data_IF_666121292743
#
_entry.id   IF_666121292743
#
_cell.length_a   1.000
_cell.length_b   1.000
_cell.length_c   1.000
_cell.angle_alpha   90.00
_cell.angle_beta   90.00
_cell.angle_gamma   90.00
#
_symmetry.space_group_name_H-M   'P 1'
#
loop_
_entity.id
_entity.type
_entity.pdbx_description
1 polymer ?
#
# COMPACT_ATOMS: atom_id res chain seq x y z
N UNK A 1 -11.48 -33.18 3.18
CA UNK A 1 -10.84 -32.70 3.21
C UNK A 1 -11.81 -31.75 4.88
N UNK A 2 -10.37 -30.75 5.61
CA UNK A 2 -10.88 -29.86 6.57
C UNK A 2 -11.06 -28.69 5.93
N UNK A 3 -12.52 -27.80 6.29
CA UNK A 3 -12.75 -26.50 6.02
C UNK A 3 -11.06 -25.58 5.55
N UNK A 4 -10.37 -25.37 6.60
CA UNK A 4 -8.73 -24.84 6.61
C UNK A 4 -8.28 -25.55 5.48
N UNK A 5 -7.96 -26.96 5.38
CA UNK A 5 -7.09 -27.42 4.04
C UNK A 5 -7.70 -26.65 2.22
N UNK A 6 -9.00 -26.55 2.82
CA UNK A 6 -9.98 -26.10 1.38
C UNK A 6 -9.81 -24.62 1.25
N UNK A 7 -9.60 -23.83 2.41
CA UNK A 7 -9.10 -22.17 2.38
C UNK A 7 -7.72 -21.84 1.60
N UNK A 8 -6.67 -22.88 1.80
CA UNK A 8 -5.11 -23.11 2.07
C UNK A 8 -5.08 -23.02 0.69
N UNK A 9 -5.56 -24.28 0.19
CA UNK A 9 -5.53 -24.58 -1.61
C UNK A 9 -6.42 -24.08 -2.50
N UNK A 10 -7.38 -23.02 -1.81
CA UNK A 10 -7.84 -21.76 -2.76
C UNK A 10 -6.94 -20.84 -2.86
N UNK A 11 -6.40 -20.23 -1.62
CA UNK A 11 -5.32 -19.60 -1.76
C UNK A 11 -3.92 -19.90 -2.55
N UNK A 12 -3.50 -20.43 -2.43
CA UNK A 12 -2.64 -21.63 -3.58
C UNK A 12 -2.65 -21.21 -4.87
N UNK A 13 -4.14 -21.98 -4.93
CA UNK A 13 -4.49 -21.97 -6.76
C UNK A 13 -4.53 -20.65 -7.27
N UNK A 14 -5.47 -19.70 -6.07
CA UNK A 14 -5.67 -18.16 -6.43
C UNK A 14 -4.14 -17.49 -7.52
N UNK A 15 -3.13 -17.61 -6.29
CA UNK A 15 -1.21 -17.14 -5.65
C UNK A 15 -1.10 -17.60 -7.40
N UNK A 16 -1.19 -19.08 -8.03
CA UNK A 16 -0.63 -19.61 -9.22
C UNK A 16 -1.24 -18.82 -10.22
N UNK A 17 -2.72 -18.32 -10.27
CA UNK A 17 -3.25 -18.13 -11.39
C UNK A 17 -3.21 -16.45 -11.43
N UNK A 18 -3.52 -15.56 -10.55
CA UNK A 18 -2.90 -14.33 -10.38
C UNK A 18 -1.43 -14.38 -11.34
N UNK A 19 -0.17 -14.91 -10.73
CA UNK A 19 1.10 -14.87 -11.26
C UNK A 19 1.05 -15.20 -13.03
N UNK A 20 0.40 -16.24 -13.09
CA UNK A 20 -0.13 -16.66 -14.66
C UNK A 20 -0.57 -15.40 -15.59
N UNK A 21 -1.81 -14.48 -14.73
CA UNK A 21 -2.70 -13.67 -15.36
C UNK A 21 -1.75 -12.29 -15.46
N UNK A 22 -0.92 -11.97 -14.85
CA UNK A 22 -0.19 -10.39 -14.58
C UNK A 22 1.14 -11.03 -15.64
N UNK A 23 1.61 -12.48 -15.44
CA UNK A 23 2.65 -12.20 -16.31
C UNK A 23 4.01 -11.73 -15.99
N UNK A 24 4.56 -10.73 -16.87
CA UNK A 24 5.65 -9.86 -16.78
C UNK A 24 5.35 -8.60 -16.12
N UNK A 25 4.20 -8.26 -15.56
CA UNK A 25 3.68 -7.41 -15.07
C UNK A 25 4.09 -7.22 -13.33
N UNK A 26 4.23 -8.61 -12.82
CA UNK A 26 4.61 -8.83 -11.58
C UNK A 26 6.16 -8.78 -10.99
N UNK A 27 6.82 -7.84 -12.29
CA UNK A 27 8.80 -7.68 -11.88
C UNK A 27 8.24 -6.52 -11.82
N UNK A 28 7.52 -5.56 -12.04
CA UNK A 28 7.38 -3.63 -11.85
C UNK A 28 7.45 -3.99 -9.72
N UNK A 29 6.88 -5.02 -9.23
CA UNK A 29 6.53 -4.90 -7.64
C UNK A 29 8.42 -5.18 -7.32
N UNK A 30 9.27 -5.82 -7.95
CA UNK A 30 11.06 -5.81 -7.51
C UNK A 30 11.74 -4.87 -7.80
N UNK A 31 11.04 -3.73 -9.02
CA UNK A 31 11.61 -2.36 -9.08
C UNK A 31 11.23 -1.63 -8.32
N UNK A 32 10.13 -1.79 -7.37
CA UNK A 32 9.50 -0.90 -6.47
C UNK A 32 10.47 -1.05 -4.72
N UNK A 33 10.66 -2.41 -4.70
CA UNK A 33 11.19 -3.25 -3.50
C UNK A 33 12.33 -2.16 -4.05
N UNK A 34 13.51 -2.68 -4.81
CA UNK A 34 14.45 -1.70 -4.86
C UNK A 34 14.87 -0.69 -5.21
N UNK A 35 13.76 0.32 -5.62
CA UNK A 35 13.58 1.64 -5.19
C UNK A 35 13.50 2.11 -3.58
N UNK A 36 12.75 1.30 -3.14
CA UNK A 36 12.87 1.66 -1.70
C UNK A 36 13.73 1.49 -0.22
N UNK A 37 14.59 -0.24 -1.29
CA UNK A 37 15.79 -0.48 -0.64
C UNK A 37 17.02 0.76 -1.05
N UNK A 38 16.88 1.11 -2.19
CA UNK A 38 18.01 2.29 -2.72
C UNK A 38 17.87 3.09 -2.22
N UNK A 39 16.35 3.94 -1.93
CA UNK A 39 15.97 5.32 -1.42
C UNK A 39 16.45 5.01 0.57
N UNK A 40 16.25 4.20 1.35
CA UNK A 40 17.03 3.60 2.64
C UNK A 40 18.27 3.65 2.65
N UNK A 41 19.09 2.76 1.81
CA UNK A 41 20.15 2.71 1.97
C UNK A 41 20.93 4.34 1.75
N UNK A 42 20.46 5.09 0.81
CA UNK A 42 21.52 6.29 0.86
C UNK A 42 20.88 7.05 2.02
N UNK A 43 19.39 7.27 2.61
CA UNK A 43 19.38 7.88 3.48
C UNK A 43 19.99 7.17 4.92
N UNK A 44 20.03 6.34 4.84
CA UNK A 44 21.38 5.56 6.30
C UNK A 44 22.34 5.74 6.21
N UNK A 45 22.88 6.18 4.94
CA UNK A 45 24.58 6.45 4.60
C UNK A 45 24.47 8.00 4.58
N UNK A 46 23.72 8.68 5.17
CA UNK A 46 24.02 10.16 5.06
C UNK A 46 24.12 10.66 6.40
N UNK A 47 25.19 11.74 6.61
CA UNK A 47 25.62 12.29 8.10
C UNK A 47 24.41 12.93 8.73
N UNK A 48 23.13 13.02 8.41
CA UNK A 48 22.14 13.19 8.90
C UNK A 48 21.27 11.78 9.62
N UNK A 49 21.45 10.66 9.30
CA UNK A 49 20.79 9.23 9.59
C UNK A 49 20.70 9.22 11.11
N UNK A 50 21.44 10.22 12.08
CA UNK A 50 21.30 9.94 13.63
C UNK A 50 20.46 11.23 14.25
N UNK A 51 19.36 11.94 13.34
CA UNK A 51 18.78 12.76 13.88
C UNK A 51 17.02 11.49 13.64
N UNK A 52 16.44 12.27 14.73
CA UNK A 52 15.09 11.98 15.04
C UNK A 52 14.07 11.85 14.11
N UNK A 53 14.43 12.12 13.31
CA UNK A 53 13.27 12.70 12.19
C UNK A 53 13.90 11.97 10.94
N UNK A 54 15.02 11.96 10.61
CA UNK A 54 15.87 11.21 9.54
C UNK A 54 15.52 9.57 9.62
N UNK A 55 15.74 9.15 11.22
CA UNK A 55 15.33 7.64 12.00
C UNK A 55 14.52 7.04 11.52
N UNK A 56 12.79 7.84 11.66
CA UNK A 56 12.03 7.74 12.09
C UNK A 56 11.61 8.31 9.84
N UNK A 57 11.76 9.18 9.24
CA UNK A 57 11.65 8.23 7.71
C UNK A 57 12.39 7.42 6.93
N UNK A 58 13.20 7.05 7.09
CA UNK A 58 13.62 5.71 7.10
C UNK A 58 12.86 3.97 7.68
N UNK A 59 12.74 4.59 8.83
CA UNK A 59 11.71 3.57 9.39
C UNK A 59 10.33 3.42 8.38
N UNK A 60 10.01 4.06 8.76
CA UNK A 60 8.34 4.51 8.01
C UNK A 60 8.48 3.95 6.43
N UNK A 61 9.70 4.37 5.76
CA UNK A 61 10.04 4.01 4.58
C UNK A 61 10.31 2.64 4.26
N UNK A 62 10.79 1.96 5.09
CA UNK A 62 10.95 0.16 5.26
C UNK A 62 10.34 -0.19 5.54
N UNK A 63 9.09 0.29 6.89
CA UNK A 63 7.69 -0.34 6.82
C UNK A 63 6.77 -0.38 5.66
N UNK A 64 6.45 1.00 5.39
CA UNK A 64 5.77 0.63 3.19
C UNK A 64 6.53 -0.17 2.75
N UNK A 65 7.62 -0.39 2.45
CA UNK A 65 8.41 -1.06 1.74
C UNK A 65 8.03 -2.80 2.27
N UNK A 66 7.83 -2.94 3.18
CA UNK A 66 7.54 -4.41 3.87
C UNK A 66 5.60 -4.27 3.34
N UNK A 67 4.89 -3.64 3.35
CA UNK A 67 3.57 -3.46 3.51
C UNK A 67 3.50 -3.67 2.10
N UNK A 68 4.07 -3.38 0.97
CA UNK A 68 3.79 -3.43 -0.16
C UNK A 68 4.31 -4.91 -0.84
N UNK A 69 5.23 -5.39 -0.32
CA UNK A 69 5.55 -6.74 -0.54
C UNK A 69 4.36 -8.54 0.01
N UNK A 70 4.03 -7.42 1.29
CA UNK A 70 2.86 -8.34 2.08
C UNK A 70 1.45 -8.05 1.37
N UNK A 71 1.76 -6.83 1.26
CA UNK A 71 0.16 -7.07 0.70
C UNK A 71 -0.15 -7.00 -1.02
N UNK A 72 0.83 -6.97 -1.77
CA UNK A 72 1.20 -7.76 -3.14
C UNK A 72 0.85 -9.52 -3.38
N UNK A 73 1.46 -9.83 -1.73
CA UNK A 73 1.36 -11.47 -1.72
C UNK A 73 -0.03 -11.68 -1.55
N UNK A 74 -0.67 -10.91 -0.49
CA UNK A 74 -2.38 -10.91 -0.43
C UNK A 74 -3.30 -10.86 -1.71
N UNK A 75 -2.82 -9.54 -2.41
CA UNK A 75 -3.42 -9.45 -3.45
C UNK A 75 -3.36 -10.84 -4.95
N UNK A 76 -2.38 -11.30 -4.90
CA UNK A 76 -2.22 -12.46 -5.24
C UNK A 76 -2.83 -13.76 -5.10
N UNK A 77 -3.04 -13.95 -3.71
CA UNK A 77 -4.65 -14.82 -3.08
C UNK A 77 -5.57 -14.51 -2.99
N UNK A 78 -6.00 -13.40 -3.76
CA UNK A 78 -6.62 -12.88 -3.54
C UNK A 78 -7.50 -12.24 -2.11
N UNK A 79 -6.85 -11.94 -1.58
CA UNK A 79 -7.08 -11.68 0.08
C UNK A 79 -7.31 -10.07 0.03
N UNK A 80 -8.46 -9.31 -0.38
CA UNK A 80 -8.43 -8.45 -0.94
C UNK A 80 -8.24 -7.39 0.25
N UNK A 81 -8.88 -7.79 1.35
CA UNK A 81 -9.68 -7.23 2.74
C UNK A 81 -8.06 -6.68 3.39
N UNK A 82 -6.87 -7.72 2.94
CA UNK A 82 -5.98 -7.59 3.91
C UNK A 82 -4.88 -6.75 2.82
N UNK A 83 -4.91 -7.14 1.69
CA UNK A 83 -4.63 -6.18 0.43
C UNK A 83 -4.93 -4.46 1.11
N UNK A 84 -5.94 -4.52 1.34
CA UNK A 84 -6.45 -3.26 1.84
C UNK A 84 -5.85 -2.56 2.98
N UNK A 85 -6.31 -3.34 4.01
CA UNK A 85 -5.46 -3.57 5.06
C UNK A 85 -3.65 -3.07 5.12
N UNK A 86 -3.47 -3.71 4.05
CA UNK A 86 -1.87 -3.76 4.13
C UNK A 86 -1.31 -2.05 3.47
N UNK A 87 -2.14 -1.81 2.15
CA UNK A 87 -2.13 -0.61 1.74
C UNK A 87 -2.32 0.68 2.52
N UNK A 88 -3.35 0.63 3.43
CA UNK A 88 -3.71 1.67 4.47
C UNK A 88 -2.44 1.93 5.29
N UNK A 89 -2.15 0.75 5.73
CA UNK A 89 -0.79 0.76 6.74
C UNK A 89 0.37 1.53 6.23
N UNK A 90 1.11 0.95 4.71
CA UNK A 90 1.54 2.07 4.36
C UNK A 90 1.54 3.47 3.33
N UNK A 91 -0.26 3.62 3.56
CA UNK A 91 -0.02 5.28 3.20
C UNK A 91 -0.38 5.57 4.47
N UNK A 92 -0.35 5.34 5.72
CA UNK A 92 -0.29 5.76 7.16
C UNK A 92 1.50 6.17 7.23
N UNK A 93 2.19 5.45 7.10
CA UNK A 93 3.33 5.21 7.13
C UNK A 93 4.31 6.63 6.85
N UNK A 94 3.40 6.93 5.64
CA UNK A 94 4.12 8.32 4.95
C UNK A 94 3.46 9.19 5.20
N UNK A 95 2.47 9.62 5.38
CA UNK A 95 1.63 10.54 6.18
C UNK A 95 2.46 10.65 7.83
N UNK A 96 2.65 9.75 8.24
CA UNK A 96 3.61 9.98 9.97
C UNK A 96 4.66 10.85 9.56
N UNK A 97 5.82 10.07 8.58
CA UNK A 97 7.08 10.70 8.25
C UNK A 97 6.88 11.83 7.43
N UNK A 98 5.73 12.45 6.71
CA UNK A 98 5.67 13.89 6.28
C UNK A 98 5.43 14.63 6.84
N UNK A 99 4.72 14.01 8.16
CA UNK A 99 4.15 15.26 9.31
C UNK A 99 5.26 14.98 10.61
N UNK A 100 6.30 14.30 10.63
CA UNK A 100 7.31 14.05 11.51
C UNK A 100 8.79 15.07 10.95
N UNK A 101 8.75 15.02 9.04
CA UNK A 101 9.13 16.17 8.76
C UNK A 101 9.17 17.53 8.64
N UNK A 102 7.35 18.01 8.87
CA UNK A 102 6.61 19.14 9.23
C UNK A 102 7.49 19.67 10.60
N UNK A 103 7.30 18.77 11.53
CA UNK A 103 7.19 18.75 13.32
C UNK A 103 8.09 18.21 13.66
N UNK A 104 9.78 18.05 14.10
CA UNK A 104 10.67 17.43 14.23
C UNK A 104 10.32 17.10 15.86
N UNK A 105 10.15 17.48 16.58
CA UNK A 105 9.64 17.25 17.78
C UNK A 105 8.93 15.95 17.84
N UNK A 106 7.71 15.64 17.17
CA UNK A 106 6.95 14.68 17.10
C UNK A 106 7.56 13.07 16.93
N UNK A 107 9.37 13.46 16.45
CA UNK A 107 10.04 12.46 16.37
C UNK A 107 10.16 11.49 17.24
N UNK A 108 10.45 12.66 18.52
CA UNK A 108 10.45 12.35 19.91
C UNK A 108 9.18 11.25 20.77
N UNK A 109 8.35 12.00 20.63
CA UNK A 109 6.65 11.35 20.43
C UNK A 109 7.03 10.13 20.23
N UNK A 110 7.04 9.85 19.41
CA UNK A 110 6.53 8.27 18.14
C UNK A 110 8.03 7.32 19.18
N UNK A 111 9.01 7.86 19.45
CA UNK A 111 10.15 7.20 19.89
C UNK A 111 9.46 6.34 21.29
N UNK A 112 9.45 7.80 21.59
CA UNK A 112 8.67 7.20 23.30
C UNK A 112 7.58 6.74 23.68
N UNK A 113 6.67 6.71 22.88
CA UNK A 113 5.11 6.26 22.85
C UNK A 113 5.06 4.93 22.53
N UNK A 114 6.76 4.02 22.50
CA UNK A 114 6.81 2.61 22.54
C UNK A 114 7.37 2.06 23.59
N UNK A 115 7.25 2.99 24.84
CA UNK A 115 8.15 2.74 26.17
C UNK A 115 6.98 3.20 27.12
N UNK A 116 6.00 3.69 26.94
CA UNK A 116 4.86 4.14 28.07
C UNK A 116 3.69 4.10 27.74
N UNK A 117 2.96 3.80 28.78
CA UNK A 117 1.28 4.57 28.29
C UNK A 117 0.85 6.08 28.16
N UNK A 118 1.72 6.71 28.71
CA UNK A 118 1.39 8.09 28.73
C UNK A 118 2.15 9.17 27.41
N UNK A 119 2.77 8.33 26.69
CA UNK A 119 3.55 8.93 25.94
C UNK A 119 2.89 8.22 24.78
N UNK A 120 2.01 6.78 24.81
CA UNK A 120 1.30 6.40 23.84
C UNK A 120 -0.17 7.14 23.57
N UNK A 121 -0.48 7.48 24.96
CA UNK A 121 -1.80 8.35 24.24
C UNK A 121 -1.28 9.94 23.52
N UNK A 122 -0.08 10.51 24.21
CA UNK A 122 0.01 11.51 23.08
C UNK A 122 0.33 11.36 22.17
N UNK A 123 0.70 10.38 21.71
CA UNK A 123 1.09 10.07 20.31
C UNK A 123 -0.05 9.66 19.77
N UNK A 124 -1.22 9.28 20.09
CA UNK A 124 -2.14 8.97 19.69
C UNK A 124 -3.19 10.33 19.14
N UNK A 125 -3.23 11.30 20.35
CA UNK A 125 -3.61 12.64 20.05
C UNK A 125 -2.99 13.45 19.38
N UNK A 126 -1.62 13.27 19.29
CA UNK A 126 -0.47 13.94 18.30
C UNK A 126 -1.05 13.99 16.87
N UNK A 127 -1.13 12.58 16.72
CA UNK A 127 -1.05 11.92 15.32
C UNK A 127 -2.52 11.66 15.00
N UNK A 128 -3.57 12.61 15.33
CA UNK A 128 -4.75 12.04 15.00
C UNK A 128 -5.37 12.40 13.69
N UNK A 129 -4.65 13.50 13.36
CA UNK A 129 -5.04 14.38 11.84
C UNK A 129 -4.05 13.80 11.03
N UNK A 130 -4.26 13.53 10.14
CA UNK A 130 -2.94 12.56 9.61
C UNK A 130 -2.66 13.24 8.15
N UNK A 131 -3.79 13.65 7.22
CA UNK A 131 -3.82 14.26 6.71
C UNK A 131 -4.04 15.58 5.70
N UNK A 132 -3.21 16.23 5.93
CA UNK A 132 -3.48 17.70 5.80
C UNK A 132 -3.38 18.53 4.37
N UNK A 133 -4.25 19.59 4.49
CA UNK A 133 -5.15 20.05 3.12
C UNK A 133 -4.05 20.25 2.29
N UNK A 134 -3.29 20.88 3.04
CA UNK A 134 -2.69 22.02 1.80
C UNK A 134 -1.29 21.23 1.20
N UNK A 135 -1.28 20.04 1.17
CA UNK A 135 -0.10 18.99 0.03
C UNK A 135 -1.26 17.81 -0.34
N UNK A 136 -1.09 18.61 -1.93
CA UNK A 136 -1.39 17.67 -2.94
C UNK A 136 -1.39 15.95 -2.73
N UNK A 137 -0.05 15.41 -2.81
CA UNK A 137 0.09 13.62 -2.65
C UNK A 137 -0.77 13.74 -1.02
N UNK A 138 -0.77 14.24 0.18
CA UNK A 138 -0.77 13.41 1.20
C UNK A 138 -2.21 13.39 0.66
N UNK A 139 -3.19 14.18 0.19
CA UNK A 139 -4.55 14.85 -0.02
C UNK A 139 -5.05 13.38 -0.67
N UNK A 140 -4.54 13.02 -1.94
CA UNK A 140 -4.87 12.11 -3.01
C UNK A 140 -4.81 10.62 -2.22
N UNK A 141 -3.39 10.32 -1.07
CA UNK A 141 -3.57 9.74 -0.05
C UNK A 141 -4.80 9.22 0.34
N UNK A 142 -5.08 10.30 1.48
CA UNK A 142 -5.97 10.45 2.25
C UNK A 142 -7.43 9.70 1.74
N UNK A 143 -7.82 10.18 0.38
CA UNK A 143 -8.96 9.73 -0.36
C UNK A 143 -8.63 8.08 -0.67
N UNK A 144 -7.45 7.81 -1.19
CA UNK A 144 -7.00 6.34 -0.86
C UNK A 144 -7.14 5.45 0.30
N UNK A 145 -6.84 6.46 1.05
CA UNK A 145 -6.88 5.99 3.20
C UNK A 145 -8.40 4.99 3.26
N UNK A 146 -9.15 6.36 2.84
CA UNK A 146 -10.30 6.10 2.77
C UNK A 146 -11.17 5.20 1.96
N UNK A 147 -11.13 4.67 0.97
CA UNK A 147 -11.01 3.49 0.09
C UNK A 147 -10.26 2.54 0.67
N UNK A 148 -9.68 2.18 1.23
CA UNK A 148 -9.05 0.76 1.77
C UNK A 148 -9.95 0.60 3.32
N UNK A 149 -9.85 1.66 3.66
CA UNK A 149 -10.42 1.86 5.18
C UNK A 149 -11.88 1.71 5.47
N UNK A 150 -12.24 1.37 4.16
CA UNK A 150 -14.05 1.24 3.75
C UNK A 150 -14.36 -0.71 3.57
N UNK A 151 -13.36 -0.99 2.76
CA UNK A 151 -12.56 -2.37 2.84
C UNK A 151 -12.51 -3.03 3.64
N UNK A 152 -11.67 -2.66 4.85
CA UNK A 152 -11.21 -3.31 6.19
C UNK A 152 -11.74 -2.80 7.17
N UNK A 153 -13.12 -2.05 7.25
CA UNK A 153 -13.92 -1.89 8.49
C UNK A 153 -15.28 -2.83 7.83
N UNK A 154 -15.77 -3.18 9.08
CA UNK A 154 -17.35 -4.27 9.00
C UNK A 154 -17.87 -3.10 8.46
N UNK A 155 -18.61 -3.16 7.20
CA UNK A 155 -19.23 -2.20 6.11
C UNK A 155 -19.95 -2.67 5.19
N UNK A 156 -21.07 -2.47 4.85
CA UNK A 156 -21.87 -3.07 3.36
C UNK A 156 -20.42 -3.01 2.09
N UNK A 157 -19.88 -2.70 2.49
CA UNK A 157 -18.83 -2.71 1.12
C UNK A 157 -17.79 -3.65 1.36
N UNK A 158 -17.28 -4.06 2.36
CA UNK A 158 -16.61 -5.25 3.24
C UNK A 158 -16.97 -6.64 3.01
N UNK A 159 -18.82 -6.50 2.92
CA UNK A 159 -19.47 -7.43 2.97
C UNK A 159 -20.24 -8.02 1.55
N UNK A 160 -20.57 -6.70 0.82
CA UNK A 160 -20.97 -7.04 -0.67
C UNK A 160 -20.53 -7.61 -2.03
N UNK A 161 -19.56 -7.69 -1.32
CA UNK A 161 -18.32 -8.92 -2.26
C UNK A 161 -18.19 -10.43 -1.77
N UNK A 162 -18.27 -10.58 -0.66
CA UNK A 162 -17.82 -11.37 -0.18
C UNK A 162 -18.84 -12.56 0.21
N UNK A 163 -20.64 -11.78 0.69
CA UNK A 163 -21.68 -12.73 0.76
C UNK A 163 -22.77 -13.00 -0.52
N UNK A 164 -23.14 -13.84 -0.51
CA UNK A 164 -24.00 -14.04 -1.36
C UNK A 164 -25.70 -14.74 -0.18
N UNK A 165 -26.78 -13.98 -0.40
CA UNK A 165 -27.69 -14.39 -0.31
C UNK A 165 -27.97 -15.49 -1.09
N UNK A 166 -28.75 -17.09 -0.58
CA UNK A 166 -29.42 -17.67 -1.50
C UNK A 166 -30.72 -17.87 -0.91
N UNK A 167 -31.75 -17.24 -1.38
CA UNK A 167 -33.05 -17.55 -0.65
C UNK A 167 -33.93 -19.08 -1.22
N UNK A 168 -34.31 -19.90 -0.22
CA UNK A 168 -35.46 -20.60 -0.54
C UNK A 168 -36.59 -20.39 -0.07
N UNK A 169 -37.79 -20.85 -0.30
CA UNK A 169 -39.08 -20.89 -0.07
C UNK A 169 -39.28 -21.07 1.67
N UNK A 170 -38.01 -21.57 2.29
CA UNK A 170 -38.12 -21.70 3.76
C UNK A 170 -37.32 -20.94 4.67
N UNK A 171 -35.86 -20.83 3.96
CA UNK A 171 -34.52 -20.76 4.75
C UNK A 171 -33.63 -19.44 3.48
N UNK A 172 -33.07 -18.71 4.43
CA UNK A 172 -32.12 -17.65 3.79
C UNK A 172 -30.44 -18.70 4.28
N UNK A 173 -29.89 -18.85 3.26
CA UNK A 173 -28.45 -19.06 3.23
C UNK A 173 -27.54 -18.43 3.14
N UNK A 174 -26.81 -17.84 4.42
CA UNK A 174 -25.43 -16.81 4.13
C UNK A 174 -24.74 -17.45 3.80
N UNK A 175 -23.99 -17.34 2.12
CA UNK A 175 -22.64 -18.30 1.77
C UNK A 175 -21.50 -16.62 1.58
N UNK A 176 -20.65 -17.02 2.94
CA UNK A 176 -19.17 -16.34 2.49
C UNK A 176 -17.91 -16.88 1.83
N UNK A 177 -17.43 -15.72 0.54
CA UNK A 177 -16.71 -16.20 -0.20
C UNK A 177 -15.31 -15.51 -0.40
N UNK A 178 -14.67 -16.34 0.72
CA UNK A 178 -13.27 -15.16 1.69
C UNK A 178 -12.20 -14.89 0.47
N UNK A 179 -12.53 -15.75 -0.51
CA UNK A 179 -11.18 -16.06 -1.94
C UNK A 179 -11.70 -15.66 -2.99
N UNK A 180 -12.58 -15.58 -3.28
CA UNK A 180 -13.29 -15.65 -5.14
C UNK A 180 -12.65 -14.16 -5.51
N UNK A 181 -11.72 -14.55 -6.65
CA UNK A 181 -11.82 -13.86 -8.06
C UNK A 181 -12.91 -13.82 -8.60
N UNK A 182 -13.06 -12.51 -8.86
CA UNK A 182 -13.94 -12.42 -10.01
C UNK A 182 -13.72 -13.01 -11.92
N UNK A 183 -14.97 -14.07 -12.16
CA UNK A 183 -14.76 -14.82 -13.18
C UNK A 183 -13.93 -14.47 -14.18
N UNK A 184 -13.57 -13.34 -14.27
CA UNK A 184 -12.71 -12.54 -15.83
C UNK A 184 -11.14 -12.24 -15.19
N UNK A 185 -11.06 -12.29 -14.02
CA UNK A 185 -9.64 -11.73 -13.28
C UNK A 185 -9.25 -10.48 -13.45
N UNK A 186 -9.97 -10.12 -13.15
CA UNK A 186 -10.17 -7.75 -13.23
C UNK A 186 -10.10 -7.47 -12.22
N UNK A 187 -10.49 -7.97 -11.18
CA UNK A 187 -10.33 -7.61 -9.73
C UNK A 187 -9.24 -7.85 -9.21
N UNK A 188 -8.26 -9.42 -8.84
CA UNK A 188 -6.76 -8.77 -8.86
C UNK A 188 -5.90 -7.78 -9.25
N UNK A 189 -5.93 -7.98 -11.14
CA UNK A 189 -5.12 -6.90 -11.57
C UNK A 189 -5.73 -5.71 -11.24
N UNK A 190 -6.91 -5.16 -10.96
CA UNK A 190 -7.13 -3.95 -10.70
C UNK A 190 -6.76 -3.42 -9.27
N UNK A 191 -6.65 -4.34 -8.70
CA UNK A 191 -6.12 -4.22 -7.15
C UNK A 191 -4.42 -4.13 -7.05
N UNK A 192 -3.93 -5.07 -8.03
CA UNK A 192 -2.43 -4.98 -7.81
C UNK A 192 -2.19 -3.53 -8.61
N UNK A 193 -2.69 -3.02 -10.15
CA UNK A 193 -2.63 -1.28 -10.59
C UNK A 193 -2.65 -0.44 -9.26
N UNK A 194 -3.57 -0.31 -8.51
CA UNK A 194 -3.62 0.51 -7.72
C UNK A 194 -2.97 0.51 -6.52
N UNK A 195 -2.26 -0.93 -5.73
CA UNK A 195 -1.12 -0.82 -5.21
C UNK A 195 0.21 -0.14 -5.76
N UNK A 196 0.06 -0.59 -6.26
CA UNK A 196 1.55 0.13 -7.60
C UNK A 196 1.27 1.22 -7.65
N UNK A 197 0.01 2.02 -7.63
CA UNK A 197 -0.01 3.62 -7.95
C UNK A 197 -0.29 4.07 -6.53
N UNK A 198 -0.30 3.80 -5.43
CA UNK A 198 -0.41 4.01 -4.25
C UNK A 198 0.85 3.96 -4.09
N UNK A 199 1.40 3.52 -3.93
CA UNK A 199 3.33 3.18 -3.85
C UNK A 199 3.66 4.00 -4.46
N UNK A 200 3.82 4.61 -5.74
CA UNK A 200 4.37 5.47 -6.32
C UNK A 200 4.02 7.11 -5.60
N UNK A 201 2.85 7.47 -4.96
CA UNK A 201 2.90 8.61 -4.50
C UNK A 201 3.62 8.39 -3.37
N UNK A 202 3.78 7.21 -2.58
CA UNK A 202 4.30 6.86 -1.49
C UNK A 202 5.63 7.25 -1.44
N UNK A 203 6.19 6.68 -2.52
CA UNK A 203 7.86 6.94 -2.85
C UNK A 203 8.10 8.68 -3.04
N UNK A 204 7.47 8.76 -4.09
CA UNK A 204 7.15 10.47 -3.92
C UNK A 204 7.28 11.52 -2.67
N UNK A 205 6.20 11.22 -1.43
CA UNK A 205 6.18 11.83 0.06
C UNK A 205 7.91 11.11 0.36
N UNK A 206 8.08 10.32 0.22
CA UNK A 206 9.47 9.81 1.23
C UNK A 206 10.30 10.56 0.47
N UNK A 207 10.47 11.12 -1.22
CA UNK A 207 11.59 11.76 -1.40
C UNK A 207 11.39 13.04 -1.03
N UNK A 208 10.10 13.84 -0.62
CA UNK A 208 10.24 14.83 -0.20
C UNK A 208 10.67 14.73 1.87
N UNK A 209 10.42 13.81 2.04
CA UNK A 209 10.61 13.63 3.38
C UNK A 209 12.16 13.29 3.80
N UNK A 210 12.78 12.89 2.97
CA UNK A 210 14.00 12.34 3.06
C UNK A 210 14.79 13.36 1.88
N UNK A 211 14.46 14.00 1.55
CA UNK A 211 15.33 15.37 0.41
C UNK A 211 16.67 15.77 0.93
N UNK A 212 16.48 16.19 1.99
CA UNK A 212 17.90 17.02 2.91
C UNK A 212 18.57 15.39 3.22
N UNK A 213 18.58 14.30 3.23
CA UNK A 213 19.35 13.16 3.70
C UNK A 213 20.10 12.50 2.34
N UNK A 214 19.31 12.82 1.09
CA UNK A 214 19.95 12.12 -0.32
C UNK A 214 19.94 13.15 -0.86
N UNK A 215 20.58 14.68 -0.51
CA UNK A 215 21.53 15.84 -1.81
C UNK A 215 22.03 15.35 -2.98
N UNK A 216 23.05 14.53 -2.78
CA UNK A 216 23.71 13.66 -3.46
C UNK A 216 23.31 13.21 -4.36
N UNK A 217 22.67 11.94 -4.07
CA UNK A 217 21.84 11.41 -4.56
C UNK A 217 20.98 11.03 -5.34
N UNK A 218 20.24 12.73 -5.32
CA UNK A 218 18.33 13.24 -5.54
C UNK A 218 18.52 12.37 -6.94
N UNK A 219 19.24 12.83 -7.87
CA UNK A 219 19.11 12.95 -9.48
C UNK A 219 19.33 11.47 -9.80
N UNK A 220 20.14 10.62 -9.20
CA UNK A 220 19.91 9.30 -9.58
C UNK A 220 18.92 8.62 -9.08
N UNK A 221 18.57 8.87 -7.67
CA UNK A 221 16.79 8.42 -7.14
C UNK A 221 15.73 8.77 -8.29
N UNK A 222 15.44 10.29 -8.20
CA UNK A 222 14.34 10.73 -9.31
C UNK A 222 14.45 9.39 -10.48
N UNK A 223 15.91 9.25 -11.31
CA UNK A 223 15.82 8.95 -12.34
C UNK A 223 15.72 7.37 -12.73
N UNK A 224 15.93 6.49 -11.44
CA UNK A 224 15.29 5.78 -11.10
C UNK A 224 13.70 4.96 -11.00
N UNK A 225 13.13 6.59 -10.06
CA UNK A 225 11.84 6.65 -9.86
C UNK A 225 11.11 6.59 -11.11
N UNK A 226 11.61 7.65 -11.84
CA UNK A 226 10.90 7.98 -13.30
C UNK A 226 10.88 6.84 -13.96
N UNK A 227 11.72 5.88 -14.05
CA UNK A 227 12.03 4.70 -14.69
C UNK A 227 10.94 3.51 -14.36
N UNK A 228 10.59 3.06 -13.35
CA UNK A 228 10.05 2.60 -12.41
C UNK A 228 8.61 3.41 -12.95
N UNK A 229 8.11 4.35 -13.20
CA UNK A 229 6.91 5.17 -13.35
C UNK A 229 6.51 4.54 -14.59
N UNK A 230 7.35 4.52 -15.59
CA UNK A 230 7.62 4.89 -17.25
C UNK A 230 7.11 3.00 -17.35
N UNK A 231 7.77 2.33 -16.63
CA UNK A 231 7.66 0.64 -17.10
C UNK A 231 6.03 0.39 -16.37
N UNK A 232 5.72 0.91 -15.22
CA UNK A 232 4.07 0.86 -14.82
C UNK A 232 3.17 1.44 -15.62
N UNK A 233 3.39 2.40 -16.06
CA UNK A 233 2.66 2.73 -16.93
C UNK A 233 2.77 2.10 -18.54
N UNK A 234 3.27 1.90 -19.10
CA UNK A 234 3.65 1.11 -19.95
C UNK A 234 2.62 -0.37 -19.73
N UNK A 235 2.75 -0.96 -18.67
CA UNK A 235 2.00 -2.25 -18.66
C UNK A 235 0.71 -1.82 -18.40
N UNK A 236 0.31 -0.64 -17.19
CA UNK A 236 -0.93 -0.13 -16.90
C UNK A 236 -1.74 0.01 -18.45
N UNK A 237 -1.26 0.57 -19.57
CA UNK A 237 -1.98 0.67 -20.74
C UNK A 237 -1.91 -0.10 -21.06
N UNK A 238 -0.67 -1.30 -21.43
CA UNK A 238 -1.28 -2.84 -22.21
C UNK A 238 -2.55 -3.54 -21.48
N UNK A 239 -2.86 -2.95 -20.41
CA UNK A 239 -3.80 -4.21 -19.25
C UNK A 239 -5.58 -2.86 -19.24
N UNK A 240 -5.05 -1.73 -19.59
CA UNK A 240 -6.52 -0.48 -19.74
C UNK A 240 -7.38 -1.13 -20.87
N UNK A 241 -6.55 -1.95 -21.74
CA UNK A 241 -7.15 -2.40 -23.59
C UNK A 241 -7.76 -3.70 -23.26
N UNK A 242 -7.67 -4.40 -21.99
CA UNK A 242 -7.86 -5.71 -21.69
C UNK A 242 -9.31 -5.66 -20.79
N UNK A 243 -8.92 -4.56 -19.91
CA UNK A 243 -9.53 -4.13 -18.50
C UNK A 243 -10.09 -2.41 -18.77
N UNK A 244 -10.91 -2.07 -19.63
CA UNK A 244 -11.26 -0.62 -19.46
C UNK A 244 -11.44 0.25 -18.12
N UNK A 245 -11.67 -0.41 -17.03
CA UNK A 245 -11.89 -0.21 -15.78
C UNK A 245 -10.92 0.43 -15.64
N UNK A 246 -9.51 0.30 -15.97
CA UNK A 246 -8.35 0.72 -15.65
C UNK A 246 -7.92 1.97 -16.45
N UNK A 247 -8.57 2.57 -17.41
CA UNK A 247 -8.17 3.75 -17.73
C UNK A 247 -8.15 5.12 -16.94
N UNK A 248 -9.09 5.33 -16.08
CA UNK A 248 -9.38 6.50 -14.73
C UNK A 248 -7.93 6.47 -14.06
N UNK A 249 -7.02 5.42 -13.91
CA UNK A 249 -5.61 5.09 -13.33
C UNK A 249 -4.83 5.39 -14.47
N UNK A 250 -4.56 5.73 -15.93
CA UNK A 250 -3.63 6.14 -16.51
C UNK A 250 -3.19 7.42 -16.20
N UNK A 251 -1.76 8.27 -15.86
CA UNK A 251 -1.66 9.20 -16.12
C UNK A 251 -1.98 10.19 -17.01
N UNK A 252 -2.16 11.53 -16.83
CA UNK A 252 -2.81 12.39 -18.46
C UNK A 252 -1.51 12.11 -19.13
#
# INVERSE_FOLDING_TARGET
MTELQDVYESADTNYRESLRLLGDSISITQDFVDLYQRASDIAAGSPLALKDEHVMGTKFLMASRCYLVTGIADCLRCHLADTSGKTRMAIEQAAFAARVKRHPHLAKVWLDAGHDETAYDEYREKFRKLFPDDHALLRVLGERYDMCAKQTHPSIYSFAGRSKVEQSDRHYTLKFEYFQAERDGSEPVRTFFFILNTHMLIVNVFREVLADAIVDDAKALELRANAVEAKYVAHLRGWADRIPALRPSLPA
#
